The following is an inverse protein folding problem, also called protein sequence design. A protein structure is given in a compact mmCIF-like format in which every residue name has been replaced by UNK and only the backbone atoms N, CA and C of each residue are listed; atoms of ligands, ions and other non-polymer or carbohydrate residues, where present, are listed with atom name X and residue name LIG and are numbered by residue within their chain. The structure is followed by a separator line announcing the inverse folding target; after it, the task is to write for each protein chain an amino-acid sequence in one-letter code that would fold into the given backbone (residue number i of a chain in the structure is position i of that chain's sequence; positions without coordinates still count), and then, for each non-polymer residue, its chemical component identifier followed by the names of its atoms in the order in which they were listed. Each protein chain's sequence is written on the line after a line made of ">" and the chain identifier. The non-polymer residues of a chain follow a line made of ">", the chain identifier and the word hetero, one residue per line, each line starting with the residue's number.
data_IF_384700968490
#
_entry.id   IF_384700968490
#
_cell.length_a   1.000
_cell.length_b   1.000
_cell.length_c   1.000
_cell.angle_alpha   90.00
_cell.angle_beta   90.00
_cell.angle_gamma   90.00
#
_symmetry.space_group_name_H-M   'P 1'
#
loop_
_entity.id
_entity.type
_entity.pdbx_description
1 polymer ?
#
# COMPACT_ATOMS: atom_id res chain seq x y z
N UNK A 1 5.34 11.17 -21.05
CA UNK A 1 6.35 9.79 -21.04
C UNK A 1 6.11 9.62 -19.21
N UNK A 2 7.30 10.05 -18.69
CA UNK A 2 7.21 9.80 -17.11
C UNK A 2 6.07 9.75 -16.06
N UNK A 3 5.44 11.03 -16.16
CA UNK A 3 4.11 11.70 -15.80
C UNK A 3 3.05 10.73 -15.96
N UNK A 4 2.86 10.37 -16.87
CA UNK A 4 1.99 9.28 -17.23
C UNK A 4 2.00 7.91 -16.62
N UNK A 5 2.88 7.41 -16.54
CA UNK A 5 3.56 6.18 -15.92
C UNK A 5 3.11 6.02 -14.37
N UNK A 6 3.69 7.17 -13.84
CA UNK A 6 3.60 7.51 -12.43
C UNK A 6 1.88 7.59 -11.98
N UNK A 7 1.09 8.43 -12.75
CA UNK A 7 -0.18 8.78 -12.76
C UNK A 7 -1.26 7.82 -12.86
N UNK A 8 -0.84 6.26 -14.38
CA UNK A 8 -0.87 5.29 -14.02
C UNK A 8 -1.19 4.19 -12.98
N UNK A 9 0.56 4.32 -12.45
CA UNK A 9 0.90 3.34 -11.39
C UNK A 9 -0.43 3.82 -10.21
N UNK A 10 -0.14 5.23 -9.76
CA UNK A 10 -1.00 5.72 -8.89
C UNK A 10 -2.81 5.69 -9.09
N UNK A 11 -3.18 5.72 -10.02
CA UNK A 11 -4.61 5.18 -10.53
C UNK A 11 -5.04 3.86 -9.92
N UNK A 12 -4.20 2.93 -10.63
CA UNK A 12 -4.33 1.59 -10.12
C UNK A 12 -4.04 1.33 -9.10
N UNK A 13 -3.23 1.73 -8.50
CA UNK A 13 -3.47 1.91 -7.10
C UNK A 13 -4.32 1.92 -6.27
N UNK A 14 -4.95 3.30 -6.48
CA UNK A 14 -5.93 3.64 -5.48
C UNK A 14 -7.48 2.57 -5.84
N UNK A 15 -7.48 2.16 -7.13
CA UNK A 15 -8.85 1.45 -7.39
C UNK A 15 -8.17 -0.40 -6.76
N UNK A 16 -7.35 -0.60 -6.20
CA UNK A 16 -6.63 -1.82 -5.90
C UNK A 16 -7.33 -2.01 -4.18
N UNK A 17 -8.46 -3.12 -4.29
CA UNK A 17 -9.12 -3.70 -2.87
C UNK A 17 -8.07 -3.99 -1.98
N UNK A 18 -7.07 -4.37 -2.69
CA UNK A 18 -6.31 -5.36 -1.32
C UNK A 18 -5.11 -3.87 -0.55
N UNK A 19 -4.91 -2.81 -1.04
CA UNK A 19 -4.54 -1.79 -0.44
C UNK A 19 -5.60 -1.27 0.31
N UNK A 20 -6.58 -1.30 0.51
CA UNK A 20 -7.74 -0.72 1.23
C UNK A 20 -7.88 -1.66 2.61
N UNK A 21 -8.31 -2.68 1.89
CA UNK A 21 -8.19 -3.92 3.06
C UNK A 21 -7.17 -3.83 3.98
N UNK A 22 -6.16 -4.25 3.33
CA UNK A 22 -5.06 -4.30 4.58
C UNK A 22 -4.69 -2.95 5.36
N UNK A 23 -4.15 -2.06 4.79
CA UNK A 23 -4.05 -0.51 4.95
C UNK A 23 -5.45 -0.37 6.66
N UNK A 24 -6.45 -0.65 6.24
CA UNK A 24 -7.44 -0.61 7.29
C UNK A 24 -7.15 -1.67 8.30
N UNK A 25 -7.39 -2.87 7.78
CA UNK A 25 -6.85 -4.04 8.80
C UNK A 25 -5.66 -4.38 9.89
N UNK A 26 -4.57 -3.45 9.39
CA UNK A 26 -3.62 -3.34 10.17
C UNK A 26 -3.42 -1.87 10.62
N UNK A 27 -3.95 -0.94 9.74
CA UNK A 27 -3.76 0.33 10.49
C UNK A 27 -5.26 0.59 11.60
N UNK A 28 -6.15 0.01 11.48
CA UNK A 28 -6.94 -0.01 12.71
C UNK A 28 -6.56 -0.53 14.11
N UNK A 29 -5.12 -0.99 14.01
CA UNK A 29 -4.92 -1.80 15.25
C UNK A 29 -5.66 -3.02 15.88
N UNK A 30 -6.56 -3.57 14.84
CA UNK A 30 -7.30 -4.88 14.95
C UNK A 30 -6.62 -5.75 15.58
N UNK A 31 -5.46 -5.87 14.76
CA UNK A 31 -4.40 -7.01 14.94
C UNK A 31 -3.08 -6.80 15.67
N UNK A 32 -3.07 -5.54 15.45
CA UNK A 32 -1.48 -5.11 16.24
C UNK A 32 -1.97 -3.67 17.01
N UNK A 33 -1.26 -3.41 18.57
CA UNK A 33 -1.79 -2.02 19.19
C UNK A 33 -0.63 -1.38 19.25
N UNK A 34 0.53 -1.55 19.40
CA UNK A 34 1.79 -0.93 19.31
C UNK A 34 2.29 -0.46 17.70
N UNK A 35 2.03 1.35 18.13
CA UNK A 35 2.69 1.61 16.37
C UNK A 35 3.72 1.13 15.30
N UNK A 36 4.88 0.78 16.15
CA UNK A 36 6.02 0.27 15.51
C UNK A 36 5.95 -0.86 14.72
N UNK A 37 4.96 -2.27 15.26
CA UNK A 37 4.43 -3.34 14.81
C UNK A 37 3.87 -3.00 13.25
N UNK A 38 3.01 -2.28 13.60
CA UNK A 38 1.85 -1.74 12.96
C UNK A 38 2.53 -0.77 11.89
N UNK A 39 3.46 -0.22 11.50
CA UNK A 39 4.20 0.04 10.36
C UNK A 39 5.25 -1.03 9.85
N UNK A 40 5.72 -2.02 10.62
CA UNK A 40 6.33 -3.06 10.18
C UNK A 40 5.53 -4.11 9.56
N UNK A 41 3.88 -3.96 9.65
CA UNK A 41 3.23 -5.00 9.30
C UNK A 41 2.86 -3.95 7.61
N UNK A 42 2.35 -2.89 7.45
CA UNK A 42 2.00 -2.15 6.76
C UNK A 42 3.37 -2.40 5.58
N UNK A 43 4.66 -2.32 6.16
CA UNK A 43 5.84 -2.23 5.32
C UNK A 43 5.59 -3.75 4.45
N UNK A 44 5.40 -4.44 5.37
CA UNK A 44 5.42 -6.24 4.82
C UNK A 44 4.17 -6.20 3.54
N UNK A 45 3.07 -5.94 4.42
CA UNK A 45 2.22 -5.65 3.16
C UNK A 45 2.03 -4.97 2.16
N UNK A 46 2.61 -3.88 1.65
CA UNK A 46 2.59 -3.20 0.76
C UNK A 46 4.23 -3.83 -0.10
N UNK A 47 4.99 -4.47 0.52
CA UNK A 47 6.13 -5.04 -0.29
C UNK A 47 5.25 -6.26 -0.66
N UNK A 48 4.81 -7.30 -0.43
CA UNK A 48 4.27 -8.53 -0.96
C UNK A 48 2.94 -7.69 -1.82
N UNK A 49 2.24 -6.61 -1.55
CA UNK A 49 1.10 -6.24 -2.56
C UNK A 49 1.95 -5.72 -4.11
N UNK A 50 3.27 -5.05 -3.76
CA UNK A 50 4.33 -4.90 -4.85
C UNK A 50 4.51 -6.04 -5.60
N UNK A 51 5.34 -6.75 -4.91
CA UNK A 51 5.03 -8.19 -5.93
C UNK A 51 4.28 -8.42 -6.31
N UNK A 52 3.08 -8.67 -5.76
CA UNK A 52 1.64 -9.21 -6.29
C UNK A 52 1.23 -8.51 -7.88
N UNK A 53 1.53 -7.29 -7.76
CA UNK A 53 1.34 -6.37 -8.84
C UNK A 53 1.95 -6.36 -9.95
N UNK A 54 3.77 -6.99 -9.35
CA UNK A 54 4.57 -6.74 -10.30
C UNK A 54 4.53 -7.94 -11.15
N UNK A 55 4.05 -8.86 -10.59
CA UNK A 55 3.92 -10.31 -11.17
C UNK A 55 2.55 -10.44 -12.01
N UNK A 56 1.58 -9.34 -11.96
CA UNK A 56 0.08 -9.81 -12.82
C UNK A 56 0.92 -8.72 -13.75
N UNK A 57 1.18 -7.38 -13.74
CA UNK A 57 1.78 -6.84 -14.75
C UNK A 57 2.41 -8.01 -15.75
N UNK A 58 3.72 -8.59 -15.30
CA UNK A 58 4.07 -9.46 -16.13
C UNK A 58 3.81 -10.91 -16.54
N UNK A 59 2.60 -10.85 -16.50
CA UNK A 59 1.58 -12.07 -16.92
C UNK A 59 0.47 -11.28 -18.12
N UNK A 60 0.29 -10.09 -17.20
CA UNK A 60 -0.31 -9.40 -18.40
C UNK A 60 0.32 -9.21 -19.92
N UNK A 61 1.55 -9.37 -19.91
CA UNK A 61 2.63 -9.02 -21.16
C UNK A 61 3.11 -8.28 -20.77
N UNK A 62 3.03 -7.58 -20.27
CA UNK A 62 4.15 -5.82 -19.45
C UNK A 62 5.63 -6.12 -19.19
N UNK A 63 6.45 -5.49 -20.25
CA UNK A 63 7.81 -5.49 -19.44
C UNK A 63 8.46 -4.08 -18.96
N UNK A 64 8.31 -4.71 -17.71
CA UNK A 64 8.50 -3.37 -16.89
C UNK A 64 9.87 -2.99 -16.84
N UNK A 65 10.83 -2.18 -17.31
CA UNK A 65 12.08 -2.17 -16.62
C UNK A 65 12.48 -2.76 -15.25
N UNK A 66 14.21 -3.10 -14.68
CA UNK A 66 14.61 -2.88 -13.13
C UNK A 66 14.00 -1.35 -12.51
N UNK A 67 14.01 -0.58 -12.97
CA UNK A 67 14.05 0.91 -12.70
C UNK A 67 12.00 1.55 -12.08
N UNK A 68 11.79 0.47 -13.34
CA UNK A 68 9.90 0.77 -12.90
C UNK A 68 9.74 -0.48 -12.19
N UNK A 69 10.02 -1.18 -12.26
CA UNK A 69 9.93 -2.50 -10.98
C UNK A 69 10.38 -2.19 -10.02
N UNK A 70 11.17 -1.58 -9.93
CA UNK A 70 11.56 -0.93 -8.29
C UNK A 70 10.67 0.50 -7.43
N UNK A 71 10.34 1.16 -8.62
CA UNK A 71 9.18 2.47 -8.54
C UNK A 71 7.71 1.75 -8.28
N UNK A 72 8.25 0.75 -8.74
CA UNK A 72 5.85 -0.06 -8.46
C UNK A 72 6.15 -0.34 -7.19
N UNK A 73 6.95 -1.44 -6.60
CA UNK A 73 7.01 -1.19 -4.97
C UNK A 73 7.24 -0.46 -4.49
N UNK A 74 8.21 0.39 -4.31
CA UNK A 74 8.37 1.56 -3.25
C UNK A 74 6.93 2.48 -2.87
N UNK A 75 6.40 2.96 -4.98
CA UNK A 75 4.71 3.43 -4.16
C UNK A 75 4.11 2.61 -3.49
N UNK A 76 4.20 1.30 -4.17
CA UNK A 76 3.19 0.31 -3.39
C UNK A 76 2.99 -0.17 -1.27
N UNK A 77 4.72 0.06 -1.38
CA UNK A 77 4.80 0.37 0.08
C UNK A 77 4.89 1.61 1.14
N UNK A 78 5.14 2.81 -0.24
CA UNK A 78 4.70 3.82 0.65
C UNK A 78 2.98 4.39 0.88
N UNK A 79 1.81 3.79 -0.35
CA UNK A 79 0.38 4.04 -0.68
C UNK A 79 -0.06 3.06 1.31
N UNK A 80 0.78 1.59 1.03
CA UNK A 80 -0.19 0.91 2.46
C UNK A 80 0.09 1.62 3.74
N UNK A 81 1.62 2.32 3.78
CA UNK A 81 1.75 2.90 4.86
C UNK A 81 1.04 4.36 5.21
N UNK A 82 1.28 4.93 4.10
CA UNK A 82 0.76 6.64 3.96
C UNK A 82 -0.99 6.49 4.28
N UNK A 83 -1.90 5.13 3.64
CA UNK A 83 -3.54 4.70 3.87
C UNK A 83 -3.44 4.39 5.39
N UNK A 84 -2.39 3.10 5.56
CA UNK A 84 -2.57 2.40 7.01
C UNK A 84 -2.48 3.15 8.12
N UNK A 85 -1.47 4.50 8.41
CA UNK A 85 -1.51 5.60 9.57
C UNK A 85 -2.60 6.26 9.31
N UNK A 86 -2.98 6.73 8.13
CA UNK A 86 -4.49 7.96 7.99
C UNK A 86 -5.95 6.89 8.84
N UNK A 87 -5.73 5.86 8.12
CA UNK A 87 -6.54 4.75 9.01
C UNK A 87 -6.69 4.72 10.85
N UNK A 88 -5.26 4.44 11.09
CA UNK A 88 -5.31 4.53 12.25
C UNK A 88 -5.56 5.62 13.36
N UNK A 89 -5.07 7.02 12.72
CA UNK A 89 -5.40 8.19 13.17
C UNK A 89 -6.89 8.56 13.23
N UNK A 90 -7.59 8.03 12.02
CA UNK A 90 -9.53 8.21 11.93
C UNK A 90 -10.04 7.08 13.27
N UNK A 91 -9.17 5.72 13.60
CA UNK A 91 -9.95 5.26 14.55
C UNK A 91 -9.54 5.45 15.74
N UNK A 92 -8.16 6.12 16.06
CA UNK A 92 -7.88 6.91 17.51
C UNK A 92 -8.85 7.93 17.80
N UNK A 93 -9.52 8.78 16.92
CA UNK A 93 -10.09 9.92 16.69
C UNK A 93 -11.31 9.67 16.91
N UNK A 94 -12.14 8.61 16.88
CA UNK A 94 -13.08 7.84 17.26
C UNK A 94 -13.34 7.51 18.57
N UNK A 95 -12.25 6.72 18.81
CA UNK A 95 -12.20 6.46 20.08
C UNK A 95 -11.53 7.15 21.08
N UNK A 96 -11.36 8.67 21.10
CA UNK A 96 -11.01 9.40 22.02
C UNK A 96 -12.38 10.28 22.30
N UNK A 97 -13.64 10.03 21.60
CA UNK A 97 -14.63 11.03 21.68
C UNK A 97 -15.65 10.22 22.65
N UNK A 98 -15.42 8.69 22.63
CA UNK A 98 -16.09 7.85 23.77
C UNK A 98 -16.22 7.57 24.93
#
# INVERSE_FOLDING_TARGET
>A
MKEEYITLLLQGALKDPILWILSFVIGSGLLVKKLKNIYLYLFIGGLLWGFIRLYIYKALGEILTINQSSQLIFISILLMILFGIFFYFIINLIKTKD
#
